data_IF_772290236724
#
_entry.id   IF_772290236724
#
_cell.length_a   1.000
_cell.length_b   1.000
_cell.length_c   1.000
_cell.angle_alpha   90.00
_cell.angle_beta   90.00
_cell.angle_gamma   90.00
#
_symmetry.space_group_name_H-M   'P 1'
#
loop_
_entity.id
_entity.type
_entity.pdbx_description
1 polymer ?
#
# COMPACT_ATOMS: atom_id res chain seq x y z
N UNK A 1 2.61 34.59 1.19
CA UNK A 1 3.76 33.74 1.57
C UNK A 1 3.94 33.54 2.99
N UNK A 2 3.26 32.91 3.73
CA UNK A 2 4.08 33.09 4.95
C UNK A 2 5.44 32.22 5.04
N UNK A 3 6.28 33.02 6.27
CA UNK A 3 7.54 32.83 6.34
C UNK A 3 8.04 32.39 7.56
N UNK A 4 9.33 31.71 7.26
CA UNK A 4 9.36 31.36 9.01
C UNK A 4 10.08 32.57 10.00
N UNK A 5 9.63 33.19 11.03
CA UNK A 5 10.14 33.96 11.32
C UNK A 5 11.18 34.30 12.88
N UNK A 6 12.17 34.61 13.27
CA UNK A 6 13.03 34.38 14.04
C UNK A 6 12.29 34.42 15.43
N UNK A 7 12.89 33.48 16.46
CA UNK A 7 12.66 33.97 17.44
C UNK A 7 10.94 32.90 18.07
N UNK A 8 9.97 32.60 17.08
CA UNK A 8 9.02 31.85 16.63
C UNK A 8 9.09 30.64 17.00
N UNK A 9 7.98 29.88 17.72
CA UNK A 9 7.77 27.99 17.73
C UNK A 9 7.19 27.65 16.82
N UNK A 10 7.40 26.51 16.36
CA UNK A 10 6.45 25.67 14.98
C UNK A 10 6.42 24.58 15.52
N UNK A 11 5.57 23.89 15.21
CA UNK A 11 4.84 22.56 15.59
C UNK A 11 4.14 21.70 14.37
N UNK A 12 5.10 20.81 14.43
CA UNK A 12 4.06 19.54 13.55
C UNK A 12 4.07 18.21 14.42
N UNK A 13 2.50 17.51 14.02
CA UNK A 13 2.50 16.11 14.61
C UNK A 13 3.15 15.32 13.87
N UNK A 14 3.75 14.05 13.94
CA UNK A 14 3.94 12.82 13.42
C UNK A 14 2.76 12.24 12.22
N UNK A 15 3.24 11.30 11.40
CA UNK A 15 2.47 10.50 11.07
C UNK A 15 1.90 9.82 11.42
N UNK A 16 2.85 8.96 12.09
CA UNK A 16 2.84 7.58 12.60
C UNK A 16 1.78 7.54 13.84
N UNK A 17 2.35 8.73 14.98
CA UNK A 17 1.55 8.80 16.05
C UNK A 17 1.24 10.00 16.36
N UNK A 18 -0.43 10.31 16.76
CA UNK A 18 -1.00 11.56 16.92
C UNK A 18 -0.98 12.37 17.73
N UNK A 19 -0.22 11.74 19.00
CA UNK A 19 0.56 12.16 20.19
C UNK A 19 2.05 12.66 20.34
N UNK A 20 2.31 12.18 19.44
CA UNK A 20 4.20 12.65 19.10
C UNK A 20 3.86 14.50 18.37
N UNK A 21 3.95 14.95 18.63
CA UNK A 21 4.30 16.65 18.96
C UNK A 21 5.91 16.60 18.84
N UNK A 22 6.03 17.49 17.37
CA UNK A 22 7.69 17.85 17.36
C UNK A 22 7.51 19.07 17.30
N UNK A 23 8.51 20.05 18.14
CA UNK A 23 8.67 21.76 18.31
C UNK A 23 10.16 21.95 17.65
N UNK A 24 9.64 23.21 17.05
CA UNK A 24 11.16 23.92 16.77
C UNK A 24 11.19 25.01 16.95
N UNK A 25 12.57 25.67 17.63
CA UNK A 25 11.98 27.04 18.12
C UNK A 25 13.73 27.63 16.91
N UNK A 26 13.18 28.73 16.02
CA UNK A 26 13.93 28.88 14.90
C UNK A 26 14.90 30.36 15.52
N UNK A 27 16.39 30.03 15.69
CA UNK A 27 17.29 30.44 16.26
C UNK A 27 17.91 31.57 15.42
N UNK A 28 17.60 31.29 13.83
CA UNK A 28 18.05 32.17 12.75
C UNK A 28 17.58 31.89 11.39
N UNK A 29 17.33 33.10 10.83
CA UNK A 29 16.90 32.83 9.10
C UNK A 29 18.05 33.43 8.30
N UNK A 30 18.05 33.13 7.04
CA UNK A 30 19.10 33.34 5.55
C UNK A 30 17.76 33.07 4.96
N UNK A 31 18.27 33.72 3.77
CA UNK A 31 17.10 33.61 2.27
C UNK A 31 17.03 31.93 2.17
N UNK A 32 18.15 31.55 1.83
CA UNK A 32 17.85 29.98 1.54
C UNK A 32 17.78 28.85 2.75
N UNK A 33 18.40 29.47 4.32
CA UNK A 33 18.57 28.22 5.02
C UNK A 33 17.69 28.81 6.43
N UNK A 34 17.50 27.57 7.31
CA UNK A 34 16.69 28.34 8.73
C UNK A 34 17.68 27.45 9.41
N UNK A 35 18.15 28.10 10.64
CA UNK A 35 19.18 27.70 11.96
C UNK A 35 17.86 27.34 13.17
N UNK A 36 17.61 26.32 13.64
CA UNK A 36 16.73 26.04 14.65
C UNK A 36 17.24 25.00 15.43
N UNK A 37 16.51 25.10 16.75
CA UNK A 37 16.65 23.79 17.69
C UNK A 37 15.28 23.01 17.74
N UNK A 38 16.09 21.71 17.56
CA UNK A 38 15.01 20.30 17.44
C UNK A 38 15.95 19.53 18.67
N UNK A 39 15.15 18.80 19.49
CA UNK A 39 15.36 17.80 20.63
C UNK A 39 16.52 18.25 21.12
N UNK A 40 16.50 19.55 21.64
CA UNK A 40 18.00 19.85 22.45
C UNK A 40 19.64 20.51 21.00
N UNK A 41 19.09 20.00 19.80
CA UNK A 41 20.51 20.16 18.68
C UNK A 41 20.35 21.56 18.27
N UNK A 42 20.89 22.13 18.03
CA UNK A 42 20.95 23.31 16.98
C UNK A 42 21.20 22.80 15.46
N UNK A 43 20.26 22.54 15.01
CA UNK A 43 20.46 22.31 13.46
C UNK A 43 20.43 23.40 12.54
N UNK A 44 20.51 23.14 10.99
CA UNK A 44 20.21 23.97 9.89
C UNK A 44 20.11 22.93 8.83
N UNK A 45 18.92 23.72 8.07
CA UNK A 45 17.98 23.33 6.84
C UNK A 45 17.81 24.10 6.08
N UNK A 46 17.65 23.35 5.00
CA UNK A 46 17.38 24.28 3.72
C UNK A 46 15.46 24.67 3.79
N UNK A 47 15.50 26.00 3.33
CA UNK A 47 14.19 26.12 3.02
C UNK A 47 13.63 25.82 1.83
N UNK A 48 12.64 25.48 1.49
CA UNK A 48 11.30 24.54 0.38
C UNK A 48 10.59 25.23 0.54
N UNK A 49 10.05 25.54 -0.76
CA UNK A 49 9.09 26.11 -1.26
C UNK A 49 8.01 25.39 -1.66
N UNK A 50 6.39 25.28 -1.33
CA UNK A 50 5.54 24.85 -2.07
C UNK A 50 4.82 26.19 -2.08
N UNK A 51 2.54 25.87 -3.07
CA UNK A 51 2.28 26.38 -3.37
C UNK A 51 1.71 27.13 -2.34
N UNK A 52 1.52 26.44 -0.63
CA UNK A 52 0.78 26.86 0.79
C UNK A 52 2.15 27.89 1.21
N UNK A 53 3.45 27.60 0.92
CA UNK A 53 4.08 28.78 1.70
C UNK A 53 5.87 27.56 1.97
N UNK A 54 6.53 28.37 2.50
CA UNK A 54 7.88 27.84 3.38
C UNK A 54 7.39 26.45 4.04
N UNK A 55 8.33 25.36 3.87
CA UNK A 55 8.60 24.40 4.67
C UNK A 55 10.25 23.65 4.58
N UNK A 56 10.19 23.08 5.77
CA UNK A 56 11.47 22.86 6.40
C UNK A 56 11.29 21.38 6.76
N UNK A 57 12.37 20.16 6.60
CA UNK A 57 12.20 19.05 6.53
C UNK A 57 13.71 18.49 7.59
N UNK A 58 13.58 18.63 8.91
CA UNK A 58 14.95 18.03 9.26
C UNK A 58 16.20 16.83 9.12
N UNK A 59 14.80 16.03 8.66
CA UNK A 59 15.67 14.60 8.45
C UNK A 59 15.28 14.25 6.86
N UNK A 60 16.11 13.04 6.40
CA UNK A 60 15.07 12.43 5.26
C UNK A 60 15.12 11.63 5.03
N UNK A 61 14.44 10.63 5.99
CA UNK A 61 13.79 9.53 6.16
C UNK A 61 12.44 9.73 6.03
N UNK A 62 11.64 8.82 5.30
CA UNK A 62 10.34 8.72 5.04
C UNK A 62 8.76 9.45 6.06
N UNK A 63 8.90 9.16 7.23
CA UNK A 63 8.29 9.45 8.22
C UNK A 63 9.06 10.75 8.88
N UNK A 64 9.74 11.34 8.30
CA UNK A 64 10.73 12.65 8.91
C UNK A 64 9.63 13.55 9.39
N UNK A 65 9.81 14.63 10.04
CA UNK A 65 8.49 15.88 10.65
C UNK A 65 9.04 17.03 9.50
N UNK A 66 7.91 17.16 9.39
CA UNK A 66 8.00 18.32 8.10
C UNK A 66 7.25 19.76 8.45
N UNK A 67 8.16 20.35 9.00
CA UNK A 67 7.47 21.70 9.56
C UNK A 67 6.94 23.16 8.65
N UNK A 68 6.18 23.44 8.65
CA UNK A 68 5.19 24.63 8.12
C UNK A 68 5.28 25.92 8.78
N UNK A 69 5.74 27.14 7.48
CA UNK A 69 5.24 28.35 8.34
C UNK A 69 4.05 28.74 8.37
N UNK A 70 3.15 27.86 8.22
CA UNK A 70 1.86 28.12 8.41
C UNK A 70 1.16 27.38 9.52
N UNK A 71 1.79 26.99 10.49
CA UNK A 71 1.76 25.95 11.66
C UNK A 71 2.27 26.27 12.97
N UNK A 72 2.76 28.27 13.14
CA UNK A 72 2.64 28.87 14.40
C UNK A 72 2.09 27.92 15.23
N UNK A 73 2.50 28.20 16.52
CA UNK A 73 2.08 27.94 18.10
C UNK A 73 1.30 28.88 18.42
N UNK A 74 -0.19 29.07 17.57
CA UNK A 74 -0.68 30.16 18.93
C UNK A 74 -1.48 29.50 20.12
N UNK A 75 -1.30 30.17 21.02
CA UNK A 75 -1.71 29.78 22.20
C UNK A 75 -3.24 29.36 22.69
N UNK A 76 -3.66 28.26 22.36
CA UNK A 76 -5.07 27.76 23.08
C UNK A 76 -6.05 27.98 22.00
N UNK A 77 -6.84 26.64 21.48
CA UNK A 77 -7.86 26.29 21.94
C UNK A 77 -8.32 24.97 21.15
N UNK A 78 -8.34 23.77 21.69
CA UNK A 78 -9.34 22.88 21.54
C UNK A 78 -9.56 21.86 19.90
N UNK A 79 -9.29 20.69 20.07
CA UNK A 79 -9.82 19.70 19.35
C UNK A 79 -11.36 20.03 19.85
N UNK A 80 -11.82 18.41 19.04
CA UNK A 80 -11.93 16.98 18.97
C UNK A 80 -12.26 16.61 17.52
N UNK A 81 -12.14 15.61 17.03
CA UNK A 81 -12.10 13.79 17.45
C UNK A 81 -13.38 13.07 16.61
N UNK A 82 -12.88 12.41 16.11
CA UNK A 82 -13.49 11.27 16.05
C UNK A 82 -14.56 11.27 14.42
N UNK A 83 -14.52 10.17 13.57
CA UNK A 83 -14.89 8.59 14.15
C UNK A 83 -14.48 7.76 13.15
N UNK A 84 -14.20 6.74 12.95
CA UNK A 84 -14.43 5.31 12.37
C UNK A 84 -15.09 4.88 11.75
N UNK A 85 -15.99 4.96 10.55
CA UNK A 85 -17.32 3.84 9.93
C UNK A 85 -16.67 3.00 8.95
N UNK A 86 -17.32 1.70 9.37
CA UNK A 86 -17.08 0.18 8.79
C UNK A 86 -18.32 0.13 8.10
N UNK A 87 -18.45 -0.40 7.17
CA UNK A 87 -20.12 -1.09 6.47
C UNK A 87 -19.44 -2.30 5.36
N UNK A 88 -20.30 -3.00 5.63
CA UNK A 88 -20.35 -4.66 4.85
C UNK A 88 -20.88 -4.91 3.60
N UNK A 89 -20.50 -5.69 3.31
CA UNK A 89 -20.68 -7.41 2.52
C UNK A 89 -22.19 -7.12 2.34
N UNK A 90 -22.68 -7.58 1.02
CA UNK A 90 -23.50 -9.33 1.44
C UNK A 90 -23.03 -9.96 -0.39
N UNK A 91 -23.63 -11.22 -0.11
CA UNK A 91 -23.18 -12.59 -0.44
C UNK A 91 -24.11 -13.30 -1.63
N UNK A 92 -23.71 -14.35 -1.94
CA UNK A 92 -23.97 -15.49 -3.25
C UNK A 92 -24.55 -14.76 -4.51
N UNK A 93 -24.14 -15.70 -5.86
CA UNK A 93 -24.71 -17.06 -5.75
C UNK A 93 -24.09 -17.97 -7.21
N UNK A 94 -23.85 -19.53 -7.05
CA UNK A 94 -24.64 -19.87 -8.17
C UNK A 94 -22.54 -20.13 -9.08
N UNK A 95 -22.35 -21.43 -9.28
CA UNK A 95 -21.97 -22.60 -10.08
C UNK A 95 -22.15 -22.33 -11.50
N UNK A 96 -21.63 -22.30 -12.69
CA UNK A 96 -21.73 -23.97 -13.71
C UNK A 96 -20.25 -23.87 -13.81
N UNK A 97 -19.80 -25.29 -13.55
CA UNK A 97 -18.09 -26.01 -14.05
C UNK A 97 -18.00 -25.77 -15.80
N UNK A 98 -17.29 -25.24 -16.10
CA UNK A 98 -16.53 -24.85 -17.15
C UNK A 98 -15.41 -25.09 -17.14
N UNK A 99 -14.66 -26.23 -17.43
CA UNK A 99 -13.43 -26.96 -17.95
C UNK A 99 -12.96 -25.96 -19.11
N UNK A 100 -12.10 -24.88 -18.81
CA UNK A 100 -11.30 -24.37 -19.65
C UNK A 100 -9.93 -24.26 -19.68
N UNK A 101 -9.45 -24.92 -20.68
CA UNK A 101 -8.08 -25.81 -21.46
C UNK A 101 -7.45 -24.97 -21.93
N UNK A 102 -6.37 -23.60 -21.40
CA UNK A 102 -5.26 -22.61 -21.88
C UNK A 102 -4.05 -23.36 -21.97
N UNK A 103 -3.83 -23.45 -23.37
CA UNK A 103 -2.07 -23.57 -23.32
C UNK A 103 -1.28 -22.16 -23.14
N UNK A 104 -0.28 -22.31 -21.97
CA UNK A 104 0.53 -21.08 -21.67
C UNK A 104 1.65 -21.34 -22.58
N UNK A 105 1.92 -20.27 -23.25
CA UNK A 105 3.49 -20.06 -24.08
C UNK A 105 4.16 -19.54 -23.22
N UNK A 106 5.07 -20.87 -22.46
CA UNK A 106 6.72 -20.81 -21.86
C UNK A 106 6.14 -21.60 -20.89
N UNK A 107 6.17 -23.12 -20.80
CA UNK A 107 6.48 -24.21 -20.36
C UNK A 107 5.71 -25.66 -20.75
N UNK A 108 6.48 -26.29 -20.84
CA UNK A 108 5.94 -27.85 -21.66
C UNK A 108 5.04 -28.55 -20.60
N UNK A 109 3.37 -27.61 -20.23
CA UNK A 109 2.83 -28.60 -18.85
C UNK A 109 1.54 -27.18 -19.14
N UNK A 110 0.67 -27.60 -19.87
CA UNK A 110 -0.30 -27.40 -19.76
C UNK A 110 -1.15 -27.18 -18.42
N UNK A 111 -1.58 -26.00 -17.82
CA UNK A 111 -2.02 -26.21 -16.55
C UNK A 111 -3.72 -26.16 -16.39
N UNK A 112 -4.93 -27.37 -16.01
CA UNK A 112 -6.14 -27.43 -16.63
C UNK A 112 -6.60 -27.28 -14.88
N UNK A 113 -7.17 -26.33 -15.26
CA UNK A 113 -7.87 -25.52 -13.78
C UNK A 113 -9.08 -25.69 -14.13
N UNK A 114 -10.04 -26.59 -12.77
CA UNK A 114 -11.36 -26.51 -12.84
C UNK A 114 -12.06 -25.83 -11.51
N UNK A 115 -13.42 -25.60 -11.83
CA UNK A 115 -14.23 -24.90 -10.89
C UNK A 115 -14.10 -26.49 -9.35
N UNK A 116 -14.30 -25.73 -8.35
CA UNK A 116 -14.02 -27.07 -6.78
C UNK A 116 -12.55 -27.28 -6.96
N UNK A 117 -11.41 -26.70 -7.76
CA UNK A 117 -9.96 -27.30 -7.33
C UNK A 117 -9.79 -26.25 -6.32
N UNK A 118 -8.69 -26.80 -5.49
CA UNK A 118 -8.15 -26.47 -4.11
C UNK A 118 -6.67 -26.00 -4.72
N UNK A 119 -6.60 -24.32 -4.58
CA UNK A 119 -5.20 -23.74 -5.17
C UNK A 119 -4.86 -24.12 -3.74
N UNK A 120 -3.29 -23.32 -3.97
CA UNK A 120 -2.39 -22.52 -2.84
C UNK A 120 -1.65 -21.58 -3.22
N UNK A 121 -1.66 -20.66 -2.46
CA UNK A 121 -0.56 -18.97 -2.90
C UNK A 121 0.08 -19.14 -1.56
N UNK A 122 1.64 -19.04 -2.46
CA UNK A 122 3.16 -18.85 -1.73
C UNK A 122 3.01 -17.35 -1.95
N UNK A 123 3.18 -16.65 -1.09
CA UNK A 123 3.53 -15.08 -0.91
C UNK A 123 4.86 -15.17 -0.30
N UNK A 124 5.88 -16.39 0.39
CA UNK A 124 7.12 -15.96 0.67
C UNK A 124 7.08 -15.91 1.77
N UNK A 125 8.43 -16.21 1.97
CA UNK A 125 8.93 -16.58 3.66
C UNK A 125 8.50 -16.25 4.74
N UNK A 126 7.89 -14.78 4.37
CA UNK A 126 7.42 -13.95 5.46
C UNK A 126 5.44 -14.31 6.06
N UNK A 127 5.29 -15.08 4.96
CA UNK A 127 3.91 -15.19 4.87
C UNK A 127 3.31 -16.70 4.92
N UNK A 128 2.57 -16.88 6.00
CA UNK A 128 2.04 -18.18 5.70
C UNK A 128 1.32 -18.38 4.04
N UNK A 129 1.03 -20.09 3.72
CA UNK A 129 0.85 -20.27 2.52
C UNK A 129 -1.00 -20.47 2.60
N UNK A 130 -1.37 -20.06 1.85
CA UNK A 130 -3.25 -19.35 1.66
C UNK A 130 -3.61 -20.29 0.93
N UNK A 131 -4.67 -21.35 1.69
CA UNK A 131 -5.43 -22.19 0.65
C UNK A 131 -6.56 -21.16 0.27
N UNK A 132 -7.25 -21.61 -1.09
CA UNK A 132 -8.26 -21.32 -1.65
C UNK A 132 -8.63 -22.63 -2.65
N UNK A 133 -9.86 -21.94 -3.07
CA UNK A 133 -10.89 -23.33 -3.69
C UNK A 133 -11.25 -21.71 -5.26
N UNK A 134 -11.20 -22.52 -6.56
CA UNK A 134 -11.47 -22.11 -7.52
C UNK A 134 -13.46 -22.09 -7.37
N UNK A 135 -13.69 -20.82 -7.62
CA UNK A 135 -15.35 -20.77 -7.60
C UNK A 135 -15.87 -20.44 -9.22
N UNK A 136 -15.01 -20.01 -10.10
CA UNK A 136 -15.88 -19.12 -11.01
C UNK A 136 -14.72 -18.84 -12.36
N UNK A 137 -14.91 -18.92 -13.69
CA UNK A 137 -14.06 -18.00 -14.54
C UNK A 137 -14.83 -16.57 -14.90
N UNK A 138 -13.83 -15.63 -15.28
CA UNK A 138 -14.04 -14.28 -16.19
C UNK A 138 -13.71 -14.43 -17.23
N UNK A 139 -13.76 -14.18 -18.57
CA UNK A 139 -13.56 -13.55 -19.50
C UNK A 139 -13.25 -11.53 -19.21
N UNK A 140 -11.93 -11.27 -19.44
CA UNK A 140 -12.17 -9.81 -19.33
C UNK A 140 -11.66 -9.45 -20.77
N UNK A 141 -12.13 -8.38 -21.36
CA UNK A 141 -11.85 -7.78 -22.53
C UNK A 141 -10.61 -7.01 -22.15
N UNK A 142 -9.72 -7.03 -23.23
CA UNK A 142 -8.35 -5.86 -23.39
C UNK A 142 -9.01 -4.30 -22.92
N UNK A 143 -8.66 -3.81 -21.87
CA UNK A 143 -8.78 -2.31 -22.21
C UNK A 143 -7.63 -1.45 -22.79
N UNK A 144 -7.93 -0.23 -22.52
CA UNK A 144 -6.72 0.78 -22.85
C UNK A 144 -5.37 0.54 -21.90
N UNK A 145 -5.79 0.53 -20.60
CA UNK A 145 -4.97 0.77 -19.35
C UNK A 145 -4.36 -1.15 -19.31
N UNK A 146 -5.44 -2.14 -19.67
CA UNK A 146 -5.24 -3.29 -18.53
C UNK A 146 -5.42 -4.02 -19.58
N UNK A 147 -4.36 -5.50 -20.01
CA UNK A 147 -4.86 -6.39 -20.81
C UNK A 147 -5.18 -7.54 -20.31
N UNK A 148 -6.31 -7.60 -21.25
CA UNK A 148 -7.85 -8.64 -20.77
C UNK A 148 -7.00 -9.73 -20.87
N UNK A 149 -7.65 -11.10 -20.73
CA UNK A 149 -7.60 -12.29 -20.59
C UNK A 149 -8.68 -13.42 -19.78
N UNK A 150 -8.28 -14.33 -19.56
CA UNK A 150 -9.01 -15.28 -18.52
C UNK A 150 -8.69 -15.48 -17.14
N UNK A 151 -9.42 -15.22 -15.85
CA UNK A 151 -9.36 -15.05 -14.99
C UNK A 151 -10.21 -15.89 -13.91
N UNK A 152 -9.13 -16.72 -13.04
CA UNK A 152 -10.01 -17.55 -12.07
C UNK A 152 -10.68 -16.80 -11.35
N UNK A 153 -11.84 -17.24 -10.53
CA UNK A 153 -12.06 -16.33 -9.32
C UNK A 153 -11.71 -17.63 -8.57
N UNK A 154 -11.11 -16.94 -7.33
CA UNK A 154 -10.60 -18.02 -6.06
C UNK A 154 -11.21 -17.03 -5.01
N UNK A 155 -12.05 -18.22 -4.23
CA UNK A 155 -12.29 -18.31 -2.72
C UNK A 155 -11.09 -18.68 -1.98
N UNK A 156 -10.51 -17.34 -0.84
CA UNK A 156 -9.54 -18.19 -0.55
C UNK A 156 -10.13 -18.07 1.31
N UNK A 157 -9.32 -19.33 1.90
CA UNK A 157 -10.10 -19.85 3.30
C UNK A 157 -10.12 -18.56 3.85
N UNK A 158 -8.97 -17.68 4.20
CA UNK A 158 -8.85 -16.80 5.03
C UNK A 158 -10.15 -15.36 4.77
N UNK A 159 -10.67 -15.97 4.10
CA UNK A 159 -11.84 -14.07 3.05
C UNK A 159 -12.47 -15.07 2.39
N UNK A 160 -13.05 -15.86 2.52
CA UNK A 160 -14.36 -16.50 2.06
C UNK A 160 -15.54 -15.26 1.56
N UNK A 161 -16.00 -14.40 2.09
CA UNK A 161 -16.88 -12.97 1.19
C UNK A 161 -15.74 -12.35 0.32
N UNK A 162 -14.94 -12.66 -0.36
CA UNK A 162 -14.35 -11.62 -0.95
C UNK A 162 -13.36 -12.34 -2.30
N UNK A 163 -13.61 -12.96 -3.13
CA UNK A 163 -13.12 -13.56 -4.38
C UNK A 163 -12.43 -13.07 -4.55
N UNK A 164 -11.59 -13.41 -4.94
CA UNK A 164 -9.93 -12.84 -5.94
C UNK A 164 -9.95 -13.12 -7.37
N UNK A 165 -9.56 -12.35 -8.06
CA UNK A 165 -9.29 -12.44 -9.52
C UNK A 165 -7.77 -12.46 -9.50
N UNK A 166 -7.95 -13.95 -9.97
CA UNK A 166 -6.21 -14.71 -10.48
C UNK A 166 -6.33 -15.13 -12.10
N UNK A 167 -5.29 -14.32 -12.61
CA UNK A 167 -5.12 -14.65 -13.98
C UNK A 167 -4.73 -16.27 -14.12
N UNK A 168 -5.45 -16.69 -15.15
CA UNK A 168 -5.26 -17.93 -15.68
C UNK A 168 -3.55 -18.34 -15.69
N UNK A 169 -2.58 -17.70 -16.22
CA UNK A 169 -1.44 -17.25 -16.65
C UNK A 169 -0.46 -17.91 -15.66
N UNK A 170 -0.92 -17.24 -14.36
CA UNK A 170 -0.18 -17.08 -12.64
C UNK A 170 -0.84 -18.45 -12.08
N UNK A 171 -1.32 -19.47 -12.39
CA UNK A 171 -1.68 -20.41 -11.77
C UNK A 171 -1.12 -21.83 -12.04
N UNK A 172 0.11 -22.43 -11.86
CA UNK A 172 1.24 -23.29 -12.09
C UNK A 172 0.61 -24.38 -11.14
N UNK A 173 1.53 -25.38 -11.75
CA UNK A 173 1.38 -26.52 -11.43
C UNK A 173 2.29 -26.53 -10.12
N UNK A 174 2.43 -27.75 -8.69
CA UNK A 174 3.49 -27.64 -7.96
C UNK A 174 5.00 -27.82 -8.51
N UNK A 175 5.86 -27.32 -8.21
CA UNK A 175 7.06 -27.28 -8.25
C UNK A 175 7.42 -26.41 -9.24
N UNK A 176 6.48 -25.85 -9.96
CA UNK A 176 6.85 -24.48 -11.24
C UNK A 176 8.02 -23.22 -10.11
N UNK A 177 8.77 -22.93 -10.89
CA UNK A 177 9.43 -21.63 -10.47
C UNK A 177 9.50 -21.14 -11.56
N UNK A 178 9.60 -19.63 -11.51
CA UNK A 178 10.18 -18.30 -11.85
C UNK A 178 11.29 -18.66 -12.48
N UNK A 179 11.73 -17.99 -13.69
CA UNK A 179 13.43 -17.44 -14.04
C UNK A 179 14.25 -17.73 -13.44
N UNK A 180 13.57 -16.56 -12.40
CA UNK A 180 14.76 -16.24 -11.12
C UNK A 180 14.78 -17.36 -10.37
N UNK A 181 14.18 -18.97 -10.35
CA UNK A 181 14.05 -19.96 -9.37
C UNK A 181 12.95 -19.83 -8.09
N UNK A 182 12.31 -18.15 -8.04
CA UNK A 182 11.24 -18.19 -6.98
C UNK A 182 10.38 -19.15 -7.07
N UNK A 183 9.57 -19.19 -5.69
CA UNK A 183 8.56 -20.32 -5.72
C UNK A 183 7.25 -19.83 -5.72
N UNK A 184 7.21 -18.17 -5.60
CA UNK A 184 5.99 -17.27 -5.43
C UNK A 184 4.98 -17.61 -6.62
N UNK A 185 3.64 -17.45 -6.16
CA UNK A 185 2.32 -17.81 -7.28
C UNK A 185 1.57 -18.50 -6.52
N UNK A 186 0.36 -18.51 -7.72
CA UNK A 186 -0.68 -19.50 -7.12
C UNK A 186 -0.26 -20.91 -8.24
N UNK A 187 -0.37 -22.01 -7.02
CA UNK A 187 -0.57 -23.09 -7.27
C UNK A 187 -1.76 -24.41 -7.16
N UNK A 188 -2.07 -25.42 -8.27
CA UNK A 188 -3.01 -26.10 -7.96
C UNK A 188 -2.65 -27.06 -7.01
N UNK A 189 -3.39 -27.38 -6.14
CA UNK A 189 -3.63 -28.49 -5.13
C UNK A 189 -3.41 -30.17 -5.90
N UNK A 190 -2.01 -30.59 -6.03
CA UNK A 190 -2.47 -32.32 -6.76
C UNK A 190 -2.74 -33.30 -6.26
#
# INVERSE_FOLDING_TARGET
>A
MKKFEIGKEYFTRSICDSECIFSIKITGRTAKTVSYEYMGESRRSKIRFDDSGEYIQPDRYSMAPTFRAEREVQPEEEAPAAEESAVSVPAEDAAPSNVITISQPADNGTVIVMIGQRVECVCGACYPVEGGTVIGFEDVPGGRFFRGGVFALIRWDSRPDRPERVRLSDIHRRGWRSAGGSPLGVFVAG
#
